data_IF_359168847309
#
_entry.id   IF_359168847309
#
_cell.length_a   1.000
_cell.length_b   1.000
_cell.length_c   1.000
_cell.angle_alpha   90.00
_cell.angle_beta   90.00
_cell.angle_gamma   90.00
#
_symmetry.space_group_name_H-M   'P 1'
#
loop_
_entity.id
_entity.type
_entity.pdbx_description
1 polymer ?
#
# COMPACT_ATOMS: atom_id res chain seq x y z
N UNK A 1 -0.64 8.40 -5.06
CA UNK A 1 0.17 7.59 -3.96
C UNK A 1 -0.43 8.62 -2.54
N UNK A 2 -1.28 7.08 -2.28
CA UNK A 2 -1.70 7.76 -0.43
C UNK A 2 -1.59 7.24 0.44
N UNK A 3 0.00 6.67 -0.11
CA UNK A 3 0.60 5.53 1.42
C UNK A 3 1.69 6.34 1.88
N UNK A 4 1.41 4.99 3.25
CA UNK A 4 2.42 5.45 4.19
C UNK A 4 3.42 4.18 4.77
N UNK A 5 4.58 4.24 5.66
CA UNK A 5 5.49 3.68 6.09
C UNK A 5 6.15 2.68 4.73
N UNK A 6 5.95 1.10 4.19
CA UNK A 6 6.44 0.86 3.57
C UNK A 6 6.03 -0.38 2.47
N UNK A 7 4.30 -0.82 2.84
CA UNK A 7 3.48 -1.51 1.75
C UNK A 7 3.14 -1.04 1.07
N UNK A 8 2.66 0.23 0.59
CA UNK A 8 2.64 0.95 -0.43
C UNK A 8 3.86 1.59 -0.51
N UNK A 9 4.25 2.51 -0.40
CA UNK A 9 5.23 3.21 -0.67
C UNK A 9 6.51 2.45 -1.49
N UNK A 10 7.05 1.63 -1.37
CA UNK A 10 7.71 0.56 -1.78
C UNK A 10 7.03 0.11 -3.09
N UNK A 11 6.08 -0.39 -3.18
CA UNK A 11 5.24 -0.23 -4.60
C UNK A 11 4.79 0.65 -5.63
N UNK A 12 4.86 1.72 -5.19
CA UNK A 12 4.79 2.92 -5.91
C UNK A 12 6.28 3.34 -6.10
N UNK A 13 7.23 3.05 -5.79
CA UNK A 13 8.07 3.38 -5.78
C UNK A 13 8.87 2.60 -6.97
N UNK A 14 8.77 1.28 -7.00
CA UNK A 14 8.73 0.15 -8.33
C UNK A 14 8.08 0.88 -9.13
N UNK A 15 7.01 1.24 -9.21
CA UNK A 15 5.97 1.90 -10.36
C UNK A 15 6.76 3.07 -10.96
N UNK A 16 7.41 3.75 -10.09
CA UNK A 16 8.62 5.24 -10.42
C UNK A 16 9.70 5.05 -11.15
N UNK A 17 9.77 3.84 -10.20
CA UNK A 17 11.36 3.23 -11.38
C UNK A 17 10.90 2.55 -12.67
N UNK A 18 10.16 1.93 -13.04
CA UNK A 18 9.71 1.81 -13.99
C UNK A 18 9.08 2.80 -15.49
N UNK A 19 9.01 3.80 -14.52
CA UNK A 19 8.96 5.18 -15.44
C UNK A 19 7.14 5.59 -15.11
N UNK A 20 6.29 5.08 -14.51
CA UNK A 20 5.31 5.86 -13.81
C UNK A 20 5.54 7.17 -13.43
N UNK A 21 4.86 7.94 -13.62
CA UNK A 21 4.76 8.92 -12.87
C UNK A 21 3.98 9.54 -11.95
N UNK A 22 4.57 9.71 -10.83
CA UNK A 22 4.32 9.40 -9.45
C UNK A 22 4.13 10.60 -8.34
N UNK A 23 3.17 10.67 -7.99
CA UNK A 23 2.84 12.23 -7.18
C UNK A 23 2.37 11.10 -5.52
N UNK A 24 2.77 11.53 -4.93
CA UNK A 24 2.87 11.19 -3.25
C UNK A 24 1.96 12.05 -2.51
N UNK A 25 0.56 12.07 -2.03
CA UNK A 25 0.29 13.06 -1.02
C UNK A 25 0.36 13.13 0.69
N UNK A 26 1.18 13.76 0.94
CA UNK A 26 1.38 13.57 2.33
C UNK A 26 0.33 14.38 3.11
N UNK A 27 0.28 14.23 4.78
CA UNK A 27 -0.38 14.83 5.59
C UNK A 27 0.77 16.26 5.76
N UNK A 28 -0.19 17.03 6.52
CA UNK A 28 0.48 18.25 7.27
C UNK A 28 1.99 17.84 7.55
N UNK A 29 1.49 16.39 8.54
CA UNK A 29 3.20 16.27 9.32
C UNK A 29 3.84 15.17 8.41
N UNK A 30 3.67 15.14 7.30
CA UNK A 30 4.52 14.28 6.40
C UNK A 30 4.21 12.72 6.98
N UNK A 31 5.21 11.67 6.06
CA UNK A 31 5.31 10.27 6.28
C UNK A 31 6.05 10.36 7.18
N UNK A 32 5.73 9.39 8.28
CA UNK A 32 6.07 9.29 9.71
C UNK A 32 7.54 8.57 9.37
N UNK A 33 7.94 8.02 8.27
CA UNK A 33 9.23 7.42 8.13
C UNK A 33 10.00 8.04 8.00
N UNK A 34 9.64 9.49 7.64
CA UNK A 34 10.90 11.00 7.27
C UNK A 34 11.67 10.86 8.35
N UNK A 35 11.04 10.76 9.61
CA UNK A 35 11.86 11.05 10.63
C UNK A 35 12.55 9.72 11.48
N UNK A 36 12.34 8.52 10.85
CA UNK A 36 13.52 7.48 11.19
C UNK A 36 14.95 7.65 10.95
N UNK A 37 15.58 7.23 11.76
CA UNK A 37 17.13 7.24 11.93
C UNK A 37 17.85 6.28 11.23
N UNK A 38 18.62 6.35 10.89
CA UNK A 38 19.75 6.96 10.66
C UNK A 38 19.09 8.21 9.31
N UNK A 39 19.67 9.08 9.82
CA UNK A 39 18.99 10.47 8.72
C UNK A 39 20.22 11.11 8.77
N UNK A 40 20.71 12.28 7.18
CA UNK A 40 21.47 13.01 7.26
C UNK A 40 20.93 14.59 8.16
N UNK A 41 20.18 14.91 7.39
CA UNK A 41 19.10 16.16 7.97
C UNK A 41 17.84 15.81 8.35
N UNK A 42 17.10 16.57 8.97
CA UNK A 42 15.71 16.05 9.40
C UNK A 42 14.55 16.16 8.30
N UNK A 43 13.84 15.41 8.30
CA UNK A 43 12.94 14.82 7.54
C UNK A 43 13.49 13.90 6.02
N UNK A 44 15.02 13.34 6.34
CA UNK A 44 15.33 12.68 5.02
C UNK A 44 16.18 11.53 5.54
N UNK A 45 14.85 10.90 6.68
CA UNK A 45 14.92 9.63 7.11
C UNK A 45 15.37 8.51 5.87
N UNK A 46 16.49 7.33 6.15
CA UNK A 46 16.80 6.48 5.43
C UNK A 46 15.26 6.05 4.53
N UNK A 47 14.82 5.19 5.49
CA UNK A 47 13.52 4.26 5.18
C UNK A 47 12.69 5.34 4.20
N UNK A 48 12.70 6.30 4.34
CA UNK A 48 12.01 7.49 3.54
C UNK A 48 12.76 7.44 1.94
N UNK A 49 13.93 7.55 1.62
CA UNK A 49 14.39 7.80 0.87
C UNK A 49 14.31 6.72 0.02
N UNK A 50 14.50 5.77 0.38
CA UNK A 50 14.51 4.37 0.10
C UNK A 50 13.44 3.84 -0.73
N UNK A 51 12.39 4.28 -0.11
CA UNK A 51 11.04 4.09 0.01
C UNK A 51 10.11 4.78 -0.92
N UNK A 52 10.87 6.18 -1.42
CA UNK A 52 10.25 7.28 -2.07
C UNK A 52 10.34 7.93 -3.14
N UNK A 53 11.84 7.49 -3.59
CA UNK A 53 12.41 7.79 -4.88
C UNK A 53 12.18 7.89 -6.11
N UNK A 54 11.95 8.95 -7.15
CA UNK A 54 11.57 9.01 -8.12
C UNK A 54 9.92 9.84 -8.40
N UNK A 55 9.36 10.26 -6.78
CA UNK A 55 8.55 10.29 -6.73
C UNK A 55 8.02 11.87 -6.87
N UNK A 56 7.38 12.90 -7.20
CA UNK A 56 6.84 14.05 -6.58
C UNK A 56 5.90 13.95 -5.25
N UNK A 57 6.15 14.92 -4.33
CA UNK A 57 5.79 14.98 -2.91
C UNK A 57 4.75 16.07 -3.24
N UNK A 58 3.82 16.19 -2.73
CA UNK A 58 2.92 17.62 -2.29
C UNK A 58 1.86 17.14 -0.92
N UNK A 59 1.81 18.20 -0.28
CA UNK A 59 1.30 18.09 1.16
C UNK A 59 -0.14 18.54 0.96
N UNK A 60 -1.09 17.58 1.31
CA UNK A 60 -2.49 18.21 1.28
C UNK A 60 -3.24 18.14 2.72
N UNK A 61 -3.98 19.17 3.28
CA UNK A 61 -4.69 18.88 4.71
C UNK A 61 -5.95 18.46 3.78
N UNK A 62 -6.26 17.09 3.97
CA UNK A 62 -7.47 16.03 3.51
C UNK A 62 -8.38 16.15 4.50
N UNK A 63 -8.61 16.92 5.57
CA UNK A 63 -9.50 17.15 6.21
C UNK A 63 -9.88 18.73 5.88
N UNK A 64 -9.26 19.16 5.42
CA UNK A 64 -9.74 20.79 4.86
C UNK A 64 -10.55 20.51 3.80
N UNK A 65 -11.85 21.48 3.65
CA UNK A 65 -12.92 21.56 2.34
C UNK A 65 -11.65 21.34 0.74
N UNK A 66 -10.70 22.67 0.86
CA UNK A 66 -9.91 22.73 -0.09
C UNK A 66 -9.02 21.39 -0.89
N UNK A 67 -7.98 20.83 0.62
CA UNK A 67 -7.32 19.85 0.62
C UNK A 67 -8.20 18.91 -0.30
N UNK A 68 -9.58 18.61 0.28
CA UNK A 68 -10.64 17.69 -0.36
C UNK A 68 -10.86 17.85 -2.12
N UNK A 69 -11.06 19.16 -2.15
CA UNK A 69 -10.97 19.92 -3.32
C UNK A 69 -10.11 19.64 -4.71
N UNK A 70 -8.58 19.78 -3.89
CA UNK A 70 -7.36 19.89 -4.27
C UNK A 70 -7.10 18.13 -4.72
N UNK A 71 -7.45 17.21 -3.74
CA UNK A 71 -7.18 15.73 -4.01
C UNK A 71 -7.93 15.53 -5.01
N UNK A 72 -9.59 15.97 -5.31
CA UNK A 72 -10.26 15.39 -5.98
C UNK A 72 -9.77 15.58 -7.05
N UNK A 73 -9.29 16.70 -8.03
CA UNK A 73 -8.70 17.68 -8.90
C UNK A 73 -7.63 16.60 -9.24
N UNK A 74 -6.58 16.18 -8.22
CA UNK A 74 -5.57 15.33 -9.06
C UNK A 74 -6.36 14.43 -9.41
N UNK A 75 -7.58 13.36 -8.77
CA UNK A 75 -7.66 12.24 -9.12
C UNK A 75 -8.94 12.45 -10.46
N UNK A 76 -8.81 13.47 -10.98
CA UNK A 76 -9.60 13.68 -12.41
C UNK A 76 -8.74 13.17 -13.61
N UNK A 77 -7.22 13.45 -13.17
CA UNK A 77 -6.27 13.40 -14.35
C UNK A 77 -5.36 12.02 -13.94
N UNK A 78 -5.66 11.17 -13.06
CA UNK A 78 -4.73 9.76 -13.05
C UNK A 78 -5.34 8.38 -13.74
N UNK A 79 -4.28 7.81 -13.65
CA UNK A 79 -4.69 5.89 -13.80
C UNK A 79 -5.16 5.53 -13.25
N UNK A 80 -4.51 5.82 -12.11
CA UNK A 80 -4.27 5.06 -10.63
C UNK A 80 -3.72 5.83 -9.42
N UNK A 81 -5.22 5.32 -8.23
CA UNK A 81 -4.56 6.00 -6.80
C UNK A 81 -4.52 4.19 -6.20
N UNK A 82 -3.29 4.61 -5.39
CA UNK A 82 -3.11 3.50 -4.19
C UNK A 82 -2.87 4.32 -3.09
N UNK A 83 -3.74 3.51 -2.49
CA UNK A 83 -4.26 3.75 -1.39
C UNK A 83 -4.01 3.23 0.36
N UNK A 84 -3.44 3.46 0.92
CA UNK A 84 -3.08 2.57 2.52
C UNK A 84 -3.99 3.21 4.05
N UNK A 85 -4.44 3.93 3.51
CA UNK A 85 -5.64 4.85 4.47
C UNK A 85 -6.44 4.08 4.36
N UNK A 86 -7.03 3.62 5.99
CA UNK A 86 -8.40 2.43 5.91
C UNK A 86 -9.49 3.41 5.36
N UNK A 87 -10.22 2.08 4.54
CA UNK A 87 -11.29 2.51 3.90
C UNK A 87 -12.31 3.65 4.87
N UNK A 88 -12.25 3.24 5.60
CA UNK A 88 -13.83 3.71 6.66
C UNK A 88 -13.13 5.13 6.83
N UNK A 89 -12.02 5.33 6.78
CA UNK A 89 -11.44 7.14 6.95
C UNK A 89 -11.48 7.88 5.74
N UNK A 90 -11.16 7.47 4.39
CA UNK A 90 -11.56 7.59 3.40
C UNK A 90 -12.37 8.36 2.85
N UNK A 91 -13.93 6.51 3.25
CA UNK A 91 -15.47 7.37 3.13
C UNK A 91 -15.71 8.48 3.74
N UNK A 92 -15.40 8.56 4.92
CA UNK A 92 -15.78 9.95 6.07
C UNK A 92 -15.33 11.28 5.33
N UNK A 93 -13.75 11.13 4.77
CA UNK A 93 -13.55 12.46 4.03
C UNK A 93 -14.08 12.52 3.14
N UNK A 94 -15.18 11.78 2.19
CA UNK A 94 -15.68 11.89 1.05
C UNK A 94 -14.38 11.52 -0.31
N UNK A 95 -12.87 10.43 0.21
CA UNK A 95 -12.20 10.31 -0.75
C UNK A 95 -12.33 8.80 -0.97
N UNK A 96 -12.93 8.18 -0.88
CA UNK A 96 -13.17 6.92 -1.32
C UNK A 96 -12.98 6.72 -2.91
N UNK A 97 -13.22 5.41 -3.22
CA UNK A 97 -13.32 5.42 -4.38
C UNK A 97 -14.14 5.54 -5.33
N UNK A 98 -15.60 5.53 -4.55
CA UNK A 98 -16.94 6.14 -5.32
C UNK A 98 -16.65 7.45 -5.31
N UNK A 99 -16.24 8.16 -4.40
CA UNK A 99 -15.88 9.50 -4.70
C UNK A 99 -14.91 9.87 -6.09
N UNK A 100 -13.92 9.00 -6.00
CA UNK A 100 -12.91 9.14 -7.12
C UNK A 100 -13.54 8.84 -8.31
N UNK A 101 -14.39 8.04 -8.57
CA UNK A 101 -14.88 7.18 -9.99
C UNK A 101 -16.37 8.66 -10.35
N UNK A 102 -16.49 9.27 -9.25
CA UNK A 102 -17.62 10.33 -9.81
C UNK A 102 -16.61 11.71 -10.72
N UNK A 103 -15.38 11.41 -10.39
CA UNK A 103 -14.83 12.63 -11.20
C UNK A 103 -13.88 11.68 -12.09
N UNK A 104 -13.61 10.68 -12.25
CA UNK A 104 -12.81 9.70 -12.51
C UNK A 104 -13.73 8.42 -13.21
N UNK A 105 -14.34 8.14 -14.10
CA UNK A 105 -14.98 6.82 -14.10
C UNK A 105 -13.93 5.85 -14.49
N UNK A 106 -13.03 5.70 -15.14
CA UNK A 106 -12.00 4.82 -14.89
C UNK A 106 -11.06 5.08 -14.48
N UNK A 107 -11.00 5.07 -13.17
CA UNK A 107 -10.13 5.22 -12.18
C UNK A 107 -9.71 3.82 -11.95
N UNK A 108 -8.32 3.20 -12.16
CA UNK A 108 -8.45 2.59 -10.93
C UNK A 108 -7.94 2.39 -9.78
N UNK A 109 -8.40 1.76 -8.67
CA UNK A 109 -8.18 2.16 -7.23
C UNK A 109 -7.58 0.83 -6.19
N UNK A 110 -6.45 0.93 -5.90
CA UNK A 110 -6.14 0.24 -4.97
C UNK A 110 -5.93 0.90 -4.00
N UNK A 111 -6.78 -0.44 -3.22
CA UNK A 111 -6.95 -0.28 -1.74
C UNK A 111 -6.23 -1.29 -0.90
N UNK A 112 -5.24 -0.46 -0.10
CA UNK A 112 -4.05 -1.89 0.74
C UNK A 112 -4.30 -1.54 2.03
N UNK A 113 -4.89 -2.50 2.50
CA UNK A 113 -5.29 -3.17 3.51
C UNK A 113 -4.84 -4.40 4.24
N UNK A 114 -4.71 -4.48 5.76
CA UNK A 114 -3.70 -5.07 6.26
C UNK A 114 -4.37 -6.95 6.16
N UNK A 115 -5.29 -6.63 5.97
CA UNK A 115 -6.58 -8.13 6.29
C UNK A 115 -7.49 -7.78 5.43
N UNK A 116 -7.83 -8.49 4.58
CA UNK A 116 -9.29 -8.38 3.51
C UNK A 116 -10.72 -8.04 4.07
N UNK A 117 -11.00 -7.17 3.23
CA UNK A 117 -12.45 -6.21 4.50
C UNK A 117 -13.83 -7.18 4.55
N UNK A 118 -14.06 -8.67 3.82
CA UNK A 118 -14.91 -9.11 4.21
C UNK A 118 -14.41 -10.01 5.44
N UNK A 119 -13.16 -10.32 5.78
CA UNK A 119 -13.33 -10.87 7.03
C UNK A 119 -12.97 -10.88 8.50
N UNK A 120 -12.86 -11.69 9.50
CA UNK A 120 -13.28 -11.06 10.83
C UNK A 120 -11.96 -9.92 11.38
N UNK A 121 -11.05 -10.00 10.77
CA UNK A 121 -9.72 -9.13 11.31
C UNK A 121 -10.01 -7.70 10.60
N UNK A 122 -10.86 -7.42 9.44
CA UNK A 122 -10.84 -5.76 8.74
C UNK A 122 -10.42 -4.66 9.31
N UNK A 123 -10.76 -4.69 10.76
CA UNK A 123 -10.42 -3.52 11.68
C UNK A 123 -9.13 -3.64 12.57
N UNK A 124 -8.79 -4.85 12.77
CA UNK A 124 -7.46 -4.69 13.10
C UNK A 124 -6.14 -4.31 12.35
N UNK A 125 -5.20 -3.66 13.13
CA UNK A 125 -4.16 -2.83 12.79
C UNK A 125 -3.08 -4.27 12.67
N UNK A 126 -2.48 -3.80 11.39
CA UNK A 126 -1.21 -4.58 11.13
C UNK A 126 -0.12 -4.18 10.71
N UNK A 127 1.13 -4.59 10.94
CA UNK A 127 2.19 -4.89 10.91
C UNK A 127 3.40 -5.74 10.36
N UNK A 128 4.14 -5.41 9.86
CA UNK A 128 4.90 -6.74 9.05
C UNK A 128 5.46 -8.17 9.84
N UNK A 129 5.73 -7.60 10.98
CA UNK A 129 5.68 -8.57 12.15
C UNK A 129 4.53 -9.34 12.48
N UNK A 130 3.42 -8.88 12.60
CA UNK A 130 2.13 -9.63 12.96
C UNK A 130 1.91 -10.29 11.69
N UNK A 131 2.28 -9.87 10.53
CA UNK A 131 1.55 -10.79 9.27
C UNK A 131 2.75 -11.74 8.87
N UNK A 132 3.84 -11.72 9.53
CA UNK A 132 4.82 -12.85 9.59
C UNK A 132 4.17 -14.11 10.32
N UNK A 133 3.46 -13.66 11.90
CA UNK A 133 3.27 -14.11 12.86
C UNK A 133 2.20 -15.11 12.24
N UNK A 134 0.87 -14.47 11.52
CA UNK A 134 -0.01 -14.67 11.16
C UNK A 134 -0.39 -15.66 10.01
N UNK A 135 0.85 -15.45 8.92
CA UNK A 135 0.84 -15.99 7.79
C UNK A 135 1.30 -17.40 8.06
N UNK A 136 2.20 -17.82 8.97
CA UNK A 136 2.91 -18.70 9.30
C UNK A 136 4.31 -18.90 8.93
N UNK A 137 5.23 -17.29 8.49
CA UNK A 137 6.40 -17.11 8.42
C UNK A 137 7.45 -17.66 8.86
N UNK A 138 6.84 -16.64 10.27
CA UNK A 138 7.81 -16.94 11.71
C UNK A 138 7.71 -18.38 12.07
N UNK A 139 6.79 -19.22 11.86
CA UNK A 139 6.97 -20.83 12.43
C UNK A 139 7.44 -21.44 11.65
N UNK A 140 7.61 -21.20 10.08
CA UNK A 140 8.86 -21.77 9.34
C UNK A 140 9.71 -21.66 9.37
N UNK A 141 10.46 -20.29 9.82
CA UNK A 141 11.93 -19.66 9.98
C UNK A 141 12.12 -20.68 10.96
N UNK A 142 11.46 -20.94 11.95
CA UNK A 142 11.67 -21.52 13.47
C UNK A 142 11.91 -23.16 13.30
N UNK A 143 11.69 -23.92 11.97
CA UNK A 143 11.88 -25.09 11.32
C UNK A 143 10.52 -26.33 12.04
N UNK A 144 10.80 -27.46 12.33
CA UNK A 144 9.88 -28.04 12.49
C UNK A 144 9.87 -28.50 13.86
N UNK A 145 10.95 -28.49 14.83
CA UNK A 145 11.49 -28.60 16.05
C UNK A 145 12.02 -27.09 16.88
N UNK A 146 12.30 -25.85 16.32
CA UNK A 146 12.60 -24.71 16.80
C UNK A 146 11.48 -24.23 16.69
N UNK A 147 11.82 -22.42 18.10
CA UNK A 147 10.47 -21.82 18.20
C UNK A 147 10.41 -21.04 16.87
N UNK A 148 9.52 -20.37 16.80
CA UNK A 148 9.00 -19.42 15.24
C UNK A 148 10.22 -18.09 15.86
N UNK A 149 10.81 -17.46 14.82
CA UNK A 149 11.40 -16.62 14.46
C UNK A 149 10.96 -15.74 13.14
N UNK A 150 11.29 -14.70 13.70
CA UNK A 150 11.12 -13.65 12.91
C UNK A 150 11.81 -13.62 11.53
N UNK A 151 11.79 -13.04 10.17
CA UNK A 151 12.58 -12.99 9.55
C UNK A 151 13.32 -11.25 9.91
N UNK A 152 14.59 -11.16 9.89
CA UNK A 152 14.71 -9.63 10.26
C UNK A 152 15.05 -8.70 9.14
N UNK A 153 13.50 -8.60 8.69
CA UNK A 153 13.15 -7.70 7.71
C UNK A 153 11.95 -7.24 7.26
N UNK A 154 11.58 -6.13 7.08
CA UNK A 154 10.04 -6.18 6.71
C UNK A 154 9.92 -6.79 5.00
N UNK A 155 9.86 -8.19 5.34
CA UNK A 155 9.15 -9.26 4.23
C UNK A 155 7.88 -9.26 3.94
N UNK A 156 6.91 -8.89 4.89
CA UNK A 156 5.47 -9.48 4.47
C UNK A 156 5.78 -7.57 3.85
N UNK A 157 5.93 -7.25 3.98
CA UNK A 157 5.88 -5.35 3.42
C UNK A 157 6.55 -5.23 1.71
N UNK A 158 7.77 -5.83 1.70
CA UNK A 158 8.08 -6.39 0.56
C UNK A 158 7.33 -6.69 -0.21
N UNK A 159 7.23 -8.50 0.15
CA UNK A 159 6.31 -9.03 -0.90
C UNK A 159 5.33 -9.16 -0.92
N UNK A 160 4.61 -8.27 -0.16
CA UNK A 160 3.45 -7.65 -0.68
C UNK A 160 3.25 -6.70 -1.44
N UNK A 161 4.01 -5.56 -1.10
CA UNK A 161 4.25 -4.23 -2.27
C UNK A 161 4.74 -4.90 -4.20
N UNK A 162 5.30 -5.99 -4.11
CA UNK A 162 5.13 -6.96 -5.17
C UNK A 162 3.74 -7.18 -5.99
N UNK A 163 2.95 -7.81 -4.58
CA UNK A 163 1.29 -7.81 -5.24
C UNK A 163 0.67 -6.56 -5.36
N UNK A 164 0.81 -5.69 -5.24
CA UNK A 164 0.34 -4.25 -5.22
C UNK A 164 1.04 -3.95 -6.43
N UNK A 165 2.37 -3.94 -6.81
CA UNK A 165 2.84 -3.90 -8.10
C UNK A 165 1.77 -4.69 -9.41
N UNK A 166 1.98 -5.69 -9.08
CA UNK A 166 1.16 -6.57 -10.24
C UNK A 166 -0.32 -6.59 -10.33
N UNK A 167 -1.17 -6.36 -9.02
CA UNK A 167 -2.16 -6.14 -9.30
C UNK A 167 -2.53 -4.63 -10.21
N UNK A 168 -1.78 -3.54 -10.02
CA UNK A 168 -1.81 -2.46 -10.64
C UNK A 168 -1.41 -2.31 -11.63
N UNK A 169 -0.71 -3.07 -11.77
CA UNK A 169 -0.30 -2.92 -13.72
C UNK A 169 -1.60 -4.19 -14.31
N UNK A 170 -1.81 -5.21 -13.85
CA UNK A 170 -3.31 -5.73 -14.65
C UNK A 170 -4.28 -5.74 -14.33
N UNK A 171 -4.79 -4.62 -13.63
CA UNK A 171 -5.64 -3.47 -13.62
C UNK A 171 -5.42 -2.36 -14.47
N UNK A 172 -4.31 -1.78 -14.82
CA UNK A 172 -4.16 -0.92 -15.87
C UNK A 172 -4.22 -1.73 -17.16
N UNK A 173 -3.29 -3.07 -17.24
CA UNK A 173 -3.63 -3.15 -18.73
C UNK A 173 -5.42 -3.59 -19.01
N UNK A 174 -6.10 -3.78 -18.07
CA UNK A 174 -7.46 -3.97 -18.30
C UNK A 174 -8.20 -3.22 -18.99
N UNK A 175 -8.05 -2.04 -18.09
CA UNK A 175 -8.45 -0.46 -17.94
C UNK A 175 -7.90 -0.28 -19.85
N UNK A 176 -7.41 -0.31 -20.38
CA UNK A 176 -6.34 -0.22 -21.50
C UNK A 176 -6.99 -0.90 -22.58
N UNK A 177 -7.08 -2.29 -22.20
CA UNK A 177 -7.97 -2.82 -22.96
C UNK A 177 -9.37 -2.71 -23.48
N UNK A 178 -10.56 -2.15 -21.89
CA UNK A 178 -12.11 -2.03 -21.57
C UNK A 178 -12.21 -0.85 -21.78
N UNK A 179 -11.66 0.10 -21.04
CA UNK A 179 -11.77 1.67 -20.70
C UNK A 179 -12.49 1.38 -19.59
N UNK A 180 -12.41 -0.04 -18.83
CA UNK A 180 -12.97 0.21 -17.52
C UNK A 180 -11.80 0.06 -16.41
N UNK A 181 -12.11 1.53 -14.88
CA UNK A 181 -11.10 0.89 -14.42
C UNK A 181 -11.86 0.43 -13.33
N UNK A 182 -11.18 0.21 -11.92
CA UNK A 182 -12.09 -0.59 -10.96
C UNK A 182 -11.13 -0.37 -9.55
N UNK A 183 -12.22 -0.97 -8.48
CA UNK A 183 -11.53 -1.05 -6.87
C UNK A 183 -11.07 -2.77 -7.20
N UNK A 184 -9.58 -2.63 -6.66
CA UNK A 184 -8.80 -3.36 -6.10
C UNK A 184 -8.26 -3.32 -5.10
N UNK A 185 -8.51 -4.79 -4.08
CA UNK A 185 -8.34 -5.01 -2.44
C UNK A 185 -7.24 -5.58 -2.47
N UNK A 186 -5.87 -5.50 -2.09
CA UNK A 186 -4.70 -6.16 -1.82
C UNK A 186 -4.67 -5.93 -0.29
N UNK A 187 -4.75 -7.00 0.43
CA UNK A 187 -4.99 -7.31 1.72
C UNK A 187 -3.87 -8.16 1.72
N UNK A 188 -2.42 -7.54 3.26
CA UNK A 188 -1.19 -8.40 2.97
C UNK A 188 -1.41 -9.37 3.67
N UNK A 189 -2.12 -9.72 4.35
CA UNK A 189 -2.29 -11.70 5.12
C UNK A 189 -2.35 -12.10 4.05
N UNK A 190 -3.61 -12.33 3.26
CA UNK A 190 -3.61 -12.98 2.52
C UNK A 190 -2.64 -13.24 0.94
N UNK A 191 -2.13 -11.88 0.93
CA UNK A 191 -1.43 -11.92 -0.11
C UNK A 191 -0.02 -12.99 0.15
N UNK A 192 0.74 -13.15 1.76
CA UNK A 192 1.38 -13.55 2.41
C UNK A 192 0.79 -15.22 2.57
N UNK A 193 -0.05 -15.21 2.53
CA UNK A 193 -0.55 -17.20 2.96
C UNK A 193 -0.72 -17.50 1.56
N UNK A 194 -0.86 -17.14 0.40
CA UNK A 194 -0.59 -17.20 -0.55
C UNK A 194 0.61 -17.64 -0.99
N UNK A 195 1.45 -16.56 -0.75
CA UNK A 195 3.37 -16.86 -1.14
C UNK A 195 3.69 -17.82 -0.16
N UNK A 196 3.37 -18.32 0.96
CA UNK A 196 3.99 -19.52 1.33
C UNK A 196 2.88 -20.67 1.50
N UNK A 197 1.66 -20.71 0.90
CA UNK A 197 0.84 -22.07 0.52
C UNK A 197 1.81 -23.42 0.35
N UNK A 198 2.66 -23.23 -0.29
CA UNK A 198 3.46 -24.38 -1.05
C UNK A 198 4.10 -25.07 0.37
N UNK A 199 4.87 -24.36 1.24
CA UNK A 199 5.59 -25.02 2.21
C UNK A 199 4.41 -25.25 3.22
N UNK A 200 3.58 -24.97 3.46
CA UNK A 200 2.37 -25.48 4.29
C UNK A 200 1.46 -26.70 3.91
N UNK A 201 1.42 -26.44 2.30
CA UNK A 201 0.64 -27.82 1.66
C UNK A 201 1.80 -28.73 1.48
N UNK A 202 2.69 -28.61 1.84
CA UNK A 202 4.05 -29.90 1.72
C UNK A 202 3.84 -30.37 3.54
N UNK A 203 3.39 -30.09 4.27
CA UNK A 203 3.50 -30.57 5.64
C UNK A 203 4.95 -30.06 6.56
N UNK A 204 5.39 -28.57 6.28
CA UNK A 204 6.67 -27.82 6.64
C UNK A 204 5.83 -26.68 8.26
#
# INVERSE_FOLDING_TARGET
DLTTVAFGPYATQILADYGAEVIKVESLEGDITRAIAPMKSAGMGHFFLMSNRNKRCIVLDLKSELGRKAYLKLAEGVDAIVCSVRPAAMARLGLDYEACKTVNPNVVYMELVGFGQAGPYAKRPAYDDIIQGMSGMAAMQGGRKGPPRFVNSSVCDKIGSQFIVHATMAALFHKERTGEGQLVEVPMLESMVGFNIVEHQSGQ
#
